data_IF_003057909666
#
_entry.id   IF_003057909666
#
_cell.length_a   1.000
_cell.length_b   1.000
_cell.length_c   1.000
_cell.angle_alpha   90.00
_cell.angle_beta   90.00
_cell.angle_gamma   90.00
#
_symmetry.space_group_name_H-M   'P 1'
#
loop_
_entity.id
_entity.type
_entity.pdbx_description
1 polymer ?
#
# COMPACT_ATOMS: atom_id res chain seq x y z
N UNK A 1 7.48 -13.11 -19.25
CA UNK A 1 6.06 -12.39 -19.10
C UNK A 1 5.31 -13.15 -17.55
N UNK A 2 5.06 -13.05 -16.46
CA UNK A 2 4.61 -13.32 -15.05
C UNK A 2 3.46 -12.85 -14.52
N UNK A 3 3.05 -11.63 -14.65
CA UNK A 3 1.53 -10.80 -14.58
C UNK A 3 0.93 -11.18 -15.04
N UNK A 4 -0.57 -11.15 -14.52
CA UNK A 4 -2.22 -11.56 -14.82
C UNK A 4 -2.26 -10.64 -15.83
N UNK A 5 -1.56 -9.57 -15.74
CA UNK A 5 -1.83 -8.83 -17.40
C UNK A 5 -1.22 -8.96 -18.50
N UNK A 6 -0.16 -9.78 -18.32
CA UNK A 6 0.76 -10.27 -19.63
C UNK A 6 0.06 -11.90 -19.97
N UNK A 7 0.00 -12.38 -19.02
CA UNK A 7 -0.36 -13.80 -19.38
C UNK A 7 -2.27 -13.61 -19.99
N UNK A 8 -3.23 -12.67 -19.27
CA UNK A 8 -4.57 -12.43 -20.25
C UNK A 8 -3.89 -12.12 -21.99
N UNK A 9 -3.08 -10.82 -21.77
CA UNK A 9 -3.00 -10.63 -23.11
C UNK A 9 -2.27 -11.66 -24.16
N UNK A 10 -1.48 -12.95 -23.45
CA UNK A 10 -0.74 -13.54 -24.28
C UNK A 10 -1.61 -14.95 -24.37
N UNK A 11 -2.87 -15.46 -24.00
CA UNK A 11 -3.85 -16.76 -24.02
C UNK A 11 -4.99 -16.27 -24.04
N UNK A 12 -5.35 -15.11 -24.19
CA UNK A 12 -6.88 -14.29 -24.52
C UNK A 12 -6.99 -13.37 -25.23
N UNK A 13 -8.63 -13.92 -25.94
CA UNK A 13 -9.22 -12.50 -26.57
C UNK A 13 -10.45 -11.63 -25.74
N UNK A 14 -9.85 -11.57 -24.60
CA UNK A 14 -11.17 -10.70 -23.15
C UNK A 14 -11.23 -9.88 -23.69
N UNK A 15 -12.29 -9.00 -23.47
CA UNK A 15 -12.71 -7.38 -23.82
C UNK A 15 -11.93 -7.19 -22.77
N UNK A 16 -11.48 -5.54 -22.99
CA UNK A 16 -10.88 -4.94 -21.71
C UNK A 16 -11.62 -5.08 -20.51
N UNK A 17 -12.89 -4.45 -20.62
CA UNK A 17 -13.50 -4.62 -19.22
C UNK A 17 -14.19 -6.06 -18.39
N UNK A 18 -13.42 -7.05 -19.52
CA UNK A 18 -13.56 -8.16 -18.60
C UNK A 18 -12.32 -8.75 -18.46
N UNK A 19 -11.56 -8.39 -18.40
CA UNK A 19 -9.59 -8.21 -17.99
C UNK A 19 -9.76 -6.87 -16.59
N UNK A 20 -10.31 -5.94 -16.65
CA UNK A 20 -10.02 -5.03 -15.78
C UNK A 20 -10.95 -5.73 -14.02
N UNK A 21 -12.25 -6.54 -14.85
CA UNK A 21 -13.08 -7.31 -14.06
C UNK A 21 -12.22 -8.28 -13.27
N UNK A 22 -11.41 -9.12 -13.79
CA UNK A 22 -10.82 -9.88 -13.46
C UNK A 22 -9.36 -9.67 -12.63
N UNK A 23 -8.64 -8.50 -12.93
CA UNK A 23 -8.11 -7.52 -12.04
C UNK A 23 -8.65 -7.42 -11.23
N UNK A 24 -9.73 -6.84 -11.06
CA UNK A 24 -10.49 -6.73 -9.84
C UNK A 24 -11.03 -7.49 -8.97
N UNK A 25 -10.76 -8.64 -9.20
CA UNK A 25 -11.29 -10.44 -8.55
C UNK A 25 -10.10 -10.70 -7.93
N UNK A 26 -8.48 -10.97 -8.65
CA UNK A 26 -7.73 -11.09 -7.93
C UNK A 26 -7.47 -9.77 -7.27
N UNK A 27 -7.77 -8.28 -7.07
CA UNK A 27 -7.16 -7.62 -6.16
C UNK A 27 -8.12 -8.36 -4.82
N UNK A 28 -9.36 -8.59 -4.92
CA UNK A 28 -10.05 -8.87 -3.73
C UNK A 28 -10.08 -10.65 -3.10
N UNK A 29 -9.86 -11.07 -3.91
CA UNK A 29 -9.77 -12.64 -3.65
C UNK A 29 -9.23 -13.07 -2.58
N UNK A 30 -8.51 -12.16 -1.88
CA UNK A 30 -7.72 -12.72 -0.79
C UNK A 30 -8.50 -12.80 0.32
N UNK A 31 -9.97 -12.01 0.51
CA UNK A 31 -10.78 -11.93 1.30
C UNK A 31 -11.52 -13.51 1.04
N UNK A 32 -11.57 -14.09 0.34
CA UNK A 32 -12.46 -15.38 -0.39
C UNK A 32 -11.79 -16.14 0.29
N UNK A 33 -10.20 -16.37 -0.23
CA UNK A 33 -9.12 -17.08 0.69
C UNK A 33 -9.34 -17.52 1.91
N UNK A 34 -9.35 -16.10 2.44
CA UNK A 34 -9.20 -16.10 4.11
C UNK A 34 -10.60 -16.77 4.48
N UNK A 35 -11.64 -16.41 4.03
CA UNK A 35 -13.01 -17.08 4.56
C UNK A 35 -13.15 -18.10 4.43
N UNK A 36 -12.54 -19.08 3.44
CA UNK A 36 -12.54 -20.12 2.84
C UNK A 36 -11.54 -21.04 3.39
N UNK A 37 -10.90 -20.73 3.99
CA UNK A 37 -9.63 -21.64 4.14
C UNK A 37 -8.86 -22.51 3.64
N UNK A 38 -8.83 -21.80 1.74
CA UNK A 38 -8.72 -22.52 1.09
C UNK A 38 -7.91 -21.52 -0.16
N UNK A 39 -6.99 -22.85 -0.61
CA UNK A 39 -6.05 -22.25 -1.74
C UNK A 39 -7.12 -22.11 -3.04
N UNK A 40 -6.80 -20.74 -3.68
CA UNK A 40 -7.65 -20.56 -5.31
C UNK A 40 -6.59 -20.51 -6.25
N UNK A 41 -7.12 -21.24 -7.25
CA UNK A 41 -6.18 -20.54 -9.08
C UNK A 41 -7.51 -20.55 -9.96
N UNK A 42 -6.77 -19.08 -10.69
CA UNK A 42 -8.15 -19.18 -11.76
C UNK A 42 -7.32 -19.39 -12.95
N UNK A 43 -8.37 -19.89 -13.97
CA UNK A 43 -8.45 -20.76 -15.38
C UNK A 43 -8.74 -20.21 -16.11
N UNK A 44 -8.21 -19.22 -16.91
CA UNK A 44 -8.60 -18.97 -18.54
C UNK A 44 -8.67 -19.82 -19.71
N UNK A 45 -9.75 -19.93 -20.15
CA UNK A 45 -9.77 -20.49 -21.78
C UNK A 45 -9.46 -19.93 -23.11
N UNK A 46 -8.33 -20.56 -23.47
CA UNK A 46 -7.20 -20.10 -25.32
C UNK A 46 -8.22 -20.33 -25.86
N UNK A 47 -8.08 -20.15 -27.19
CA UNK A 47 -8.97 -20.24 -28.05
C UNK A 47 -8.45 -21.22 -28.95
N UNK A 48 -7.60 -22.23 -28.60
CA UNK A 48 -6.99 -23.82 -29.11
C UNK A 48 -7.70 -24.69 -27.98
N UNK A 49 -8.89 -24.09 -26.81
CA UNK A 49 -9.01 -24.99 -25.90
C UNK A 49 -8.11 -25.13 -24.91
N UNK A 50 -6.83 -25.24 -24.77
CA UNK A 50 -6.17 -25.31 -23.47
C UNK A 50 -6.74 -24.11 -21.93
N UNK A 51 -5.94 -24.99 -21.46
CA UNK A 51 -6.31 -23.90 -19.88
C UNK A 51 -5.46 -23.23 -19.70
N UNK A 52 -5.23 -22.14 -19.03
CA UNK A 52 -4.14 -21.23 -18.38
C UNK A 52 -4.31 -20.98 -17.12
N UNK A 53 -3.85 -21.35 -15.94
CA UNK A 53 -3.27 -20.45 -14.82
C UNK A 53 -3.35 -19.59 -14.80
N UNK A 54 -3.87 -18.60 -14.31
CA UNK A 54 -3.45 -16.71 -15.00
C UNK A 54 -2.78 -16.59 -13.43
N UNK A 55 -3.64 -16.74 -12.29
CA UNK A 55 -3.48 -16.42 -11.10
C UNK A 55 -3.36 -17.16 -10.21
N UNK A 56 -2.95 -17.22 -8.64
CA UNK A 56 -3.54 -18.13 -7.81
C UNK A 56 -2.90 -17.28 -6.50
N UNK A 57 -4.09 -17.95 -5.36
CA UNK A 57 -4.11 -17.22 -3.94
C UNK A 57 -3.96 -18.43 -3.05
N UNK A 58 -3.42 -17.80 -1.90
CA UNK A 58 -3.22 -19.25 -0.55
C UNK A 58 -4.03 -18.16 0.78
N UNK A 59 -4.68 -18.89 1.37
CA UNK A 59 -5.00 -18.33 2.57
C UNK A 59 -4.15 -18.05 3.80
N UNK A 60 -4.43 -16.80 4.44
CA UNK A 60 -3.79 -16.36 5.63
C UNK A 60 -3.98 -17.30 6.86
N UNK A 61 -5.77 -17.90 6.80
CA UNK A 61 -6.15 -18.36 8.15
C UNK A 61 -6.19 -20.04 8.26
N UNK A 62 -5.23 -20.83 7.13
CA UNK A 62 -5.22 -21.96 7.00
C UNK A 62 -4.08 -22.53 6.22
N UNK A 63 -3.18 -23.79 6.13
CA UNK A 63 -2.03 -24.28 6.11
C UNK A 63 -2.62 -24.13 4.20
N UNK A 64 -1.79 -24.10 3.20
CA UNK A 64 -2.16 -23.98 1.76
C UNK A 64 -1.60 -25.63 1.54
N UNK A 65 -2.66 -26.61 0.35
CA UNK A 65 -2.52 -27.67 0.39
C UNK A 65 -1.30 -27.40 -1.70
N UNK A 66 -1.54 -25.88 -2.03
CA UNK A 66 -0.22 -25.75 -3.20
C UNK A 66 0.93 -25.06 -3.09
N UNK A 67 1.91 -26.12 -2.43
CA UNK A 67 3.45 -25.34 -2.32
C UNK A 67 3.97 -25.14 -3.40
N UNK A 68 3.55 -25.81 -4.71
CA UNK A 68 3.83 -24.73 -5.97
C UNK A 68 3.40 -24.14 -6.60
N UNK A 69 3.65 -22.80 -7.70
CA UNK A 69 3.55 -21.76 -8.01
C UNK A 69 2.78 -22.97 -9.26
N UNK A 70 1.69 -22.49 -9.67
CA UNK A 70 0.94 -22.76 -10.45
C UNK A 70 0.58 -21.48 -11.83
N UNK A 71 0.96 -20.67 -11.48
CA UNK A 71 0.48 -19.35 -12.57
C UNK A 71 1.51 -19.67 -13.93
N UNK A 72 0.90 -19.42 -14.69
CA UNK A 72 1.43 -19.75 -16.04
C UNK A 72 1.84 -21.15 -16.18
N UNK A 73 1.09 -22.10 -15.93
CA UNK A 73 0.82 -23.40 -16.26
C UNK A 73 0.07 -23.43 -17.09
N UNK A 74 -0.02 -24.36 -18.40
CA UNK A 74 -1.01 -24.81 -19.26
C UNK A 74 -1.16 -26.23 -19.25
N UNK A 75 -2.38 -26.40 -19.20
CA UNK A 75 -3.34 -27.80 -19.08
C UNK A 75 -4.11 -28.05 -20.04
N UNK A 76 -4.20 -28.97 -20.65
CA UNK A 76 -5.38 -29.54 -21.48
C UNK A 76 -6.79 -30.17 -20.77
N UNK A 77 -7.86 -29.53 -21.60
CA UNK A 77 -9.02 -29.39 -20.99
C UNK A 77 -9.18 -31.16 -20.51
N UNK A 78 -9.13 -31.81 -21.29
CA UNK A 78 -9.37 -33.52 -20.50
C UNK A 78 -8.81 -33.51 -19.43
N UNK A 79 -7.53 -32.88 -19.20
CA UNK A 79 -6.98 -32.90 -17.39
C UNK A 79 -7.49 -32.73 -16.76
N UNK A 80 -7.82 -31.57 -16.55
CA UNK A 80 -9.18 -30.80 -15.82
C UNK A 80 -10.48 -30.78 -16.44
N UNK A 81 -10.90 -31.97 -16.33
CA UNK A 81 -12.15 -31.67 -17.16
C UNK A 81 -13.55 -30.94 -16.09
N UNK A 82 -13.27 -30.51 -14.94
CA UNK A 82 -14.25 -30.56 -13.88
C UNK A 82 -14.00 -28.85 -14.74
N UNK A 83 -12.69 -27.90 -14.61
CA UNK A 83 -12.70 -26.90 -15.17
C UNK A 83 -13.58 -26.49 -16.66
N UNK A 84 -13.02 -27.53 -17.26
CA UNK A 84 -13.67 -27.54 -18.58
C UNK A 84 -15.20 -27.38 -18.86
N UNK A 85 -15.78 -28.20 -17.77
CA UNK A 85 -16.95 -28.25 -17.99
C UNK A 85 -17.94 -27.06 -17.54
N UNK A 86 -16.89 -26.61 -16.44
CA UNK A 86 -17.72 -25.27 -16.06
C UNK A 86 -17.60 -24.11 -16.71
N UNK A 87 -16.57 -23.95 -17.46
CA UNK A 87 -16.56 -23.22 -18.19
C UNK A 87 -17.98 -22.96 -19.46
N UNK A 88 -18.25 -24.69 -19.69
CA UNK A 88 -19.52 -25.00 -20.60
C UNK A 88 -20.98 -24.96 -19.88
N UNK A 89 -20.83 -25.41 -19.03
CA UNK A 89 -22.29 -25.48 -18.27
C UNK A 89 -22.50 -23.89 -17.38
N UNK A 90 -21.70 -23.40 -17.09
CA UNK A 90 -21.73 -21.67 -16.37
C UNK A 90 -22.34 -22.52 -14.70
N UNK A 91 -21.91 -23.23 -14.49
CA UNK A 91 -22.58 -23.52 -13.02
C UNK A 91 -21.39 -23.97 -12.49
N UNK A 92 -21.34 -23.91 -11.21
CA UNK A 92 -20.56 -24.58 -10.21
C UNK A 92 -20.33 -25.81 -9.89
N UNK A 93 -19.01 -26.77 -10.11
CA UNK A 93 -18.81 -27.92 -10.24
C UNK A 93 -17.76 -28.66 -8.87
N UNK A 94 -18.55 -29.67 -8.52
CA UNK A 94 -17.51 -30.34 -7.31
C UNK A 94 -16.64 -31.80 -7.76
N UNK A 95 -15.75 -31.95 -7.66
CA UNK A 95 -15.12 -33.06 -7.49
C UNK A 95 -15.76 -34.15 -6.78
N UNK A 96 -16.52 -35.28 -7.34
CA UNK A 96 -17.19 -36.50 -6.47
C UNK A 96 -16.04 -37.92 -6.56
N UNK A 97 -15.09 -37.33 -7.07
CA UNK A 97 -14.03 -38.74 -7.87
C UNK A 97 -12.87 -38.11 -7.05
N UNK A 98 -12.76 -37.74 -5.98
CA UNK A 98 -11.65 -37.78 -4.77
C UNK A 98 -11.47 -39.12 -4.15
N UNK A 99 -12.63 -40.47 -4.48
CA UNK A 99 -12.48 -41.58 -4.05
C UNK A 99 -11.73 -42.58 -4.74
N UNK A 100 -11.00 -42.60 -5.47
CA UNK A 100 -10.10 -43.27 -6.69
C UNK A 100 -9.41 -43.94 -5.58
N UNK A 101 -9.58 -45.69 -5.28
CA UNK A 101 -9.56 -46.47 -4.59
C UNK A 101 -7.70 -47.38 -4.05
N UNK A 102 -6.80 -46.49 -4.38
CA UNK A 102 -5.89 -46.53 -4.29
C UNK A 102 -4.57 -45.41 -4.18
N UNK A 103 -4.72 -44.80 -3.43
CA UNK A 103 -3.92 -43.83 -2.13
C UNK A 103 -4.69 -43.66 -1.26
N UNK A 104 -3.38 -44.31 0.22
CA UNK A 104 -3.19 -44.73 0.74
C UNK A 104 -3.23 -42.91 2.03
N UNK A 105 -3.71 -41.70 1.24
CA UNK A 105 -4.00 -40.64 2.04
C UNK A 105 -5.22 -39.57 0.76
N UNK A 106 -6.10 -39.08 1.25
CA UNK A 106 -7.17 -38.56 1.10
C UNK A 106 -6.95 -37.47 -0.03
N UNK A 107 -6.86 -37.39 -1.12
CA UNK A 107 -6.46 -35.54 -1.61
C UNK A 107 -7.53 -34.61 -1.16
N UNK A 108 -6.63 -33.61 -2.11
CA UNK A 108 -7.85 -32.22 -1.60
C UNK A 108 -8.91 -32.41 -2.47
N UNK A 109 -9.46 -31.54 -1.56
CA UNK A 109 -11.22 -31.56 -2.35
C UNK A 109 -11.06 -30.50 -3.54
N UNK A 110 -11.53 -30.80 -4.47
CA UNK A 110 -11.44 -29.45 -5.61
C UNK A 110 -12.95 -29.16 -6.05
N UNK A 111 -13.15 -27.39 -5.94
CA UNK A 111 -14.41 -27.04 -6.33
C UNK A 111 -13.99 -26.47 -7.76
N UNK A 112 -14.94 -26.38 -8.65
CA UNK A 112 -14.80 -25.43 -9.58
C UNK A 112 -15.80 -24.46 -9.49
N UNK A 113 -15.58 -23.06 -9.42
CA UNK A 113 -16.55 -22.39 -9.87
C UNK A 113 -16.64 -20.91 -10.58
N UNK A 114 -17.67 -20.37 -11.85
CA UNK A 114 -17.48 -19.78 -12.81
C UNK A 114 -17.02 -18.19 -12.33
N UNK A 115 -16.14 -17.55 -13.10
CA UNK A 115 -16.52 -16.18 -12.88
C UNK A 115 -16.89 -15.64 -13.87
N UNK A 116 -18.22 -15.02 -13.91
CA UNK A 116 -19.18 -14.24 -14.93
C UNK A 116 -18.79 -12.71 -14.71
N UNK A 117 -18.85 -12.50 -16.67
CA UNK A 117 -19.13 -11.12 -16.64
C UNK A 117 -19.71 -10.23 -17.71
N UNK A 118 -20.82 -10.27 -18.16
CA UNK A 118 -21.43 -9.51 -18.61
C UNK A 118 -22.57 -10.77 -19.36
N UNK A 119 -22.85 -12.01 -18.15
CA UNK A 119 -23.46 -13.08 -18.85
C UNK A 119 -22.67 -14.29 -19.75
N UNK A 120 -21.26 -13.68 -19.13
CA UNK A 120 -20.39 -14.78 -19.88
C UNK A 120 -18.92 -15.36 -18.84
N UNK A 121 -19.16 -16.51 -19.23
CA UNK A 121 -18.57 -17.17 -18.20
C UNK A 121 -16.79 -16.81 -18.41
N UNK A 122 -15.97 -15.83 -17.76
CA UNK A 122 -14.52 -15.21 -18.58
C UNK A 122 -13.28 -15.77 -17.53
N UNK A 123 -13.96 -16.46 -16.40
CA UNK A 123 -12.55 -17.50 -15.90
C UNK A 123 -13.56 -18.48 -15.25
N UNK A 124 -12.97 -19.44 -14.56
CA UNK A 124 -12.99 -20.50 -13.38
C UNK A 124 -12.07 -20.37 -12.42
N UNK A 125 -12.29 -20.26 -11.12
CA UNK A 125 -11.63 -20.16 -10.31
C UNK A 125 -12.16 -21.90 -9.06
N UNK A 126 -10.41 -22.50 -9.05
CA UNK A 126 -10.49 -23.71 -8.83
C UNK A 126 -10.42 -23.39 -7.35
N UNK A 127 -10.88 -24.13 -6.12
CA UNK A 127 -10.81 -24.08 -4.67
C UNK A 127 -10.16 -25.44 -4.32
N UNK A 128 -8.93 -25.43 -3.29
CA UNK A 128 -8.39 -26.57 -3.16
C UNK A 128 -8.27 -26.34 -1.66
N UNK A 129 -8.43 -27.70 -0.81
CA UNK A 129 -8.47 -27.72 0.49
C UNK A 129 -8.41 -28.96 1.37
N UNK A 130 -7.70 -29.36 2.62
CA UNK A 130 -7.72 -30.97 3.06
C UNK A 130 -8.85 -31.21 3.26
N UNK A 131 -9.40 -32.57 3.27
CA UNK A 131 -10.50 -33.38 3.40
C UNK A 131 -10.76 -33.04 5.29
N UNK A 132 -9.25 -32.96 5.94
CA UNK A 132 -9.31 -32.89 7.52
C UNK A 132 -9.85 -31.53 7.71
N UNK A 133 -9.59 -30.89 6.99
CA UNK A 133 -10.14 -29.12 7.15
C UNK A 133 -11.73 -28.91 6.40
N UNK A 134 -11.94 -30.05 5.84
CA UNK A 134 -13.68 -30.00 5.33
C UNK A 134 -14.87 -30.34 6.90
N UNK A 135 -13.90 -31.30 7.21
CA UNK A 135 -14.79 -31.88 8.47
C UNK A 135 -14.76 -31.13 9.49
N UNK A 136 -13.64 -30.79 10.38
CA UNK A 136 -13.07 -29.91 11.54
C UNK A 136 -14.62 -30.09 12.31
N UNK A 137 -14.74 -29.60 13.04
CA UNK A 137 -15.52 -29.53 14.51
C UNK A 137 -16.02 -27.97 13.85
N UNK A 138 -16.53 -27.33 13.40
CA UNK A 138 -16.71 -26.05 12.73
C UNK A 138 -17.13 -25.10 13.51
N UNK A 139 -16.51 -24.26 14.52
CA UNK A 139 -16.70 -23.44 15.39
C UNK A 139 -18.03 -22.32 14.96
N UNK A 140 -17.91 -21.35 15.62
CA UNK A 140 -19.16 -20.30 15.04
C UNK A 140 -18.01 -19.89 13.97
N UNK A 141 -16.67 -18.83 14.09
CA UNK A 141 -16.22 -18.42 13.30
C UNK A 141 -15.89 -18.85 11.96
N UNK A 142 -15.68 -20.07 11.65
CA UNK A 142 -15.12 -21.28 10.62
C UNK A 142 -16.44 -21.24 10.10
N UNK A 143 -17.67 -21.56 11.08
CA UNK A 143 -18.77 -21.34 9.97
C UNK A 143 -19.38 -20.48 9.54
N UNK A 144 -19.78 -19.08 9.80
CA UNK A 144 -19.66 -17.48 9.55
C UNK A 144 -19.00 -17.41 8.24
N UNK A 145 -18.05 -17.84 8.60
CA UNK A 145 -16.53 -17.37 7.24
C UNK A 145 -17.30 -18.20 5.97
N UNK A 146 -17.04 -19.56 6.27
CA UNK A 146 -17.43 -19.94 5.14
C UNK A 146 -18.51 -20.47 4.34
N UNK A 147 -20.24 -19.61 5.53
CA UNK A 147 -21.11 -18.87 4.84
C UNK A 147 -20.99 -17.44 3.69
N UNK A 148 -19.74 -16.63 4.42
CA UNK A 148 -20.31 -15.50 3.68
C UNK A 148 -19.00 -15.97 2.17
N UNK A 149 -18.29 -17.10 2.58
CA UNK A 149 -17.41 -17.54 1.33
C UNK A 149 -18.37 -17.78 -0.05
N UNK A 150 -19.65 -19.16 0.78
CA UNK A 150 -20.41 -19.62 -0.62
C UNK A 150 -21.16 -18.11 -0.91
N UNK A 151 -21.65 -16.93 -0.47
CA UNK A 151 -22.41 -16.01 -0.77
C UNK A 151 -21.39 -14.98 -1.56
N UNK A 152 -20.13 -14.87 -1.69
CA UNK A 152 -19.34 -14.26 -2.67
C UNK A 152 -18.80 -15.08 -3.77
N UNK A 153 -19.03 -16.40 -3.60
CA UNK A 153 -18.47 -17.09 -4.90
C UNK A 153 -20.13 -17.37 -6.02
N UNK A 154 -21.12 -17.66 -5.13
CA UNK A 154 -21.79 -17.13 -5.57
C UNK A 154 -22.34 -15.82 -6.51
N UNK A 155 -21.34 -14.72 -5.50
CA UNK A 155 -22.00 -13.63 -6.75
C UNK A 155 -20.64 -13.04 -7.25
N UNK A 156 -19.42 -14.05 -7.59
CA UNK A 156 -18.31 -14.31 -8.69
C UNK A 156 -19.15 -14.78 -10.01
N UNK A 157 -19.99 -16.03 -9.53
CA UNK A 157 -20.45 -16.71 -10.69
C UNK A 157 -21.29 -16.30 -11.33
N UNK A 158 -22.47 -14.57 -10.29
CA UNK A 158 -23.52 -14.06 -10.96
C UNK A 158 -23.09 -12.91 -11.74
N UNK A 159 -21.44 -12.84 -11.43
CA UNK A 159 -21.26 -11.42 -11.97
C UNK A 159 -21.43 -9.85 -10.82
N UNK A 160 -21.56 -10.09 -9.51
CA UNK A 160 -21.98 -9.02 -9.05
C UNK A 160 -21.17 -8.98 -7.61
N UNK A 161 -20.19 -9.58 -7.91
CA UNK A 161 -19.07 -9.42 -6.95
C UNK A 161 -17.36 -9.95 -8.09
N UNK A 162 -16.76 -8.63 -8.29
CA UNK A 162 -16.54 -7.46 -7.15
C UNK A 162 -16.85 -5.96 -8.00
N UNK A 163 -17.36 -5.40 -7.50
CA UNK A 163 -18.13 -4.15 -7.77
C UNK A 163 -16.66 -2.95 -8.59
N UNK A 164 -16.36 -3.73 -9.59
CA UNK A 164 -15.29 -2.78 -10.42
C UNK A 164 -15.08 -1.19 -10.32
N UNK A 165 -16.31 -0.24 -9.15
CA UNK A 165 -16.19 0.88 -9.26
C UNK A 165 -15.01 1.55 -7.92
N UNK A 166 -14.40 0.71 -7.19
CA UNK A 166 -13.75 1.13 -6.38
C UNK A 166 -12.51 0.00 -6.78
N UNK A 167 -11.63 0.14 -6.98
CA UNK A 167 -10.62 -0.47 -7.16
C UNK A 167 -9.21 0.59 -6.81
N UNK A 168 -9.09 2.10 -6.98
CA UNK A 168 -8.35 2.95 -6.59
C UNK A 168 -8.22 3.35 -5.34
N UNK A 169 -8.58 3.57 -4.71
CA UNK A 169 -7.97 3.83 -3.49
C UNK A 169 -8.30 3.21 -1.98
N UNK A 170 -6.91 2.27 -1.55
CA UNK A 170 -6.75 2.52 -0.13
C UNK A 170 -6.02 1.40 -0.34
N UNK A 171 -4.48 1.33 0.41
CA UNK A 171 -3.53 0.15 0.66
C UNK A 171 -3.73 -0.24 1.64
N UNK A 172 -4.56 0.32 2.50
CA UNK A 172 -5.19 -0.37 3.84
C UNK A 172 -6.50 -1.22 3.64
N UNK A 173 -7.16 -2.19 3.29
CA UNK A 173 -8.07 -2.76 3.68
C UNK A 173 -8.45 -3.61 4.69
N UNK A 174 -9.28 -3.95 5.89
CA UNK A 174 -9.55 -5.08 6.62
C UNK A 174 -9.22 -6.05 5.89
N UNK A 175 -8.65 -7.05 6.72
CA UNK A 175 -8.27 -8.67 6.30
C UNK A 175 -9.51 -9.39 7.19
N UNK A 176 -10.20 -10.12 6.59
CA UNK A 176 -11.24 -11.12 7.45
C UNK A 176 -10.57 -11.52 8.65
N UNK A 177 -9.16 -11.61 8.96
CA UNK A 177 -8.92 -11.44 10.82
C UNK A 177 -9.03 -10.49 11.29
N UNK A 178 -8.96 -9.52 11.30
CA UNK A 178 -8.79 -8.42 12.03
C UNK A 178 -10.07 -8.00 12.50
N UNK A 179 -11.04 -8.41 12.27
CA UNK A 179 -12.54 -8.13 12.74
C UNK A 179 -13.57 -8.69 11.41
N UNK A 180 -14.50 -9.32 11.73
CA UNK A 180 -15.71 -10.17 10.77
C UNK A 180 -16.91 -9.69 11.57
N UNK A 181 -17.67 -8.96 10.59
CA UNK A 181 -19.24 -8.66 11.31
C UNK A 181 -19.97 -9.51 9.93
N UNK A 182 -21.58 -10.31 10.76
CA UNK A 182 -22.56 -10.81 9.22
C UNK A 182 -23.95 -9.52 10.21
N UNK A 183 -24.34 -9.43 9.00
CA UNK A 183 -25.35 -8.51 9.25
C UNK A 183 -26.62 -9.31 8.08
N UNK A 184 -27.73 -9.74 8.81
CA UNK A 184 -28.91 -10.08 8.61
C UNK A 184 -29.31 -9.00 7.16
N UNK A 185 -30.69 -9.22 6.73
CA UNK A 185 -31.21 -8.30 5.72
C UNK A 185 -32.24 -7.19 6.24
N UNK A 186 -31.86 -6.77 7.97
CA UNK A 186 -32.74 -5.90 8.26
C UNK A 186 -31.62 -5.19 9.43
N UNK A 187 -30.24 -5.48 8.97
CA UNK A 187 -28.68 -4.93 9.51
C UNK A 187 -28.99 -5.09 11.01
N UNK A 188 -29.28 -6.28 11.29
CA UNK A 188 -29.14 -6.92 12.65
C UNK A 188 -27.88 -7.54 12.06
N UNK A 189 -26.68 -7.39 13.09
CA UNK A 189 -25.65 -8.61 13.49
C UNK A 189 -25.90 -9.59 13.97
N UNK A 190 -26.29 -10.46 13.00
CA UNK A 190 -26.35 -12.25 13.43
C UNK A 190 -24.82 -13.21 13.61
N UNK A 191 -23.59 -12.10 13.84
CA UNK A 191 -22.76 -12.80 13.69
C UNK A 191 -21.69 -11.62 14.23
N UNK A 192 -20.63 -11.58 15.08
CA UNK A 192 -19.95 -10.80 15.19
C UNK A 192 -18.72 -11.80 15.69
N UNK A 193 -17.06 -11.45 15.40
CA UNK A 193 -15.74 -12.10 15.57
C UNK A 193 -15.09 -11.74 16.64
N UNK A 194 -14.63 -12.20 17.52
CA UNK A 194 -13.75 -11.95 19.12
C UNK A 194 -12.91 -10.56 18.80
N UNK A 195 -12.64 -10.26 17.54
CA UNK A 195 -11.85 -9.25 17.38
C UNK A 195 -12.35 -8.09 16.85
N UNK A 196 -13.83 -8.69 16.22
CA UNK A 196 -14.74 -7.07 15.66
C UNK A 196 -14.97 -7.15 17.22
N UNK A 197 -15.63 -7.52 18.06
CA UNK A 197 -16.40 -7.21 19.26
C UNK A 197 -15.01 -6.39 20.17
N UNK A 198 -13.89 -6.71 19.66
CA UNK A 198 -12.62 -6.06 21.23
C UNK A 198 -12.79 -5.04 19.77
N UNK A 199 -12.65 -4.94 18.45
CA UNK A 199 -12.57 -2.99 18.22
C UNK A 199 -13.67 -2.36 18.66
N UNK A 200 -14.82 -2.93 18.59
CA UNK A 200 -16.11 -2.07 19.16
C UNK A 200 -15.95 -1.66 20.78
N UNK A 201 -15.50 -2.49 21.38
CA UNK A 201 -15.28 -2.57 22.93
C UNK A 201 -14.41 -1.15 23.22
N UNK A 202 -13.11 -0.96 21.97
CA UNK A 202 -12.20 -0.08 21.90
C UNK A 202 -12.83 1.12 21.40
N UNK A 203 -13.97 1.14 20.92
CA UNK A 203 -14.88 2.47 20.26
C UNK A 203 -15.72 2.93 21.52
N UNK A 204 -15.85 1.85 22.61
CA UNK A 204 -16.72 2.48 23.73
C UNK A 204 -17.99 1.39 23.83
N UNK A 205 -18.16 0.48 23.10
CA UNK A 205 -19.46 -0.15 23.39
C UNK A 205 -19.00 -0.86 24.61
N UNK A 206 -20.01 -0.40 25.61
CA UNK A 206 -20.00 -1.84 26.53
C UNK A 206 -20.93 -2.90 26.75
N UNK A 207 -21.90 -3.07 25.66
CA UNK A 207 -22.70 -4.08 25.48
C UNK A 207 -22.84 -5.17 24.17
N UNK A 208 -23.05 -6.09 24.38
CA UNK A 208 -23.28 -7.11 23.55
C UNK A 208 -23.66 -6.21 21.88
N UNK A 209 -22.47 -7.35 20.75
CA UNK A 209 -22.64 -6.41 19.68
C UNK A 209 -23.86 -7.44 18.81
N UNK A 210 -23.82 -9.03 19.22
CA UNK A 210 -25.01 -9.79 18.43
C UNK A 210 -26.53 -9.34 18.77
N UNK A 211 -27.38 -9.59 17.74
CA UNK A 211 -28.43 -9.17 18.00
C UNK A 211 -28.83 -8.05 18.13
N UNK A 212 -28.01 -6.99 17.69
CA UNK A 212 -28.66 -5.21 17.83
C UNK A 212 -28.54 -5.09 16.33
N UNK A 213 -29.10 -4.07 15.79
CA UNK A 213 -28.62 -3.08 14.63
C UNK A 213 -27.58 -2.22 14.69
N UNK A 214 -26.67 -2.52 13.69
CA UNK A 214 -25.23 -2.03 13.52
C UNK A 214 -25.59 -0.58 13.59
N UNK A 215 -26.19 0.18 12.76
CA UNK A 215 -26.27 1.70 12.57
C UNK A 215 -26.78 1.93 14.40
N UNK A 216 -27.45 1.84 14.73
CA UNK A 216 -27.91 1.96 16.31
C UNK A 216 -26.83 1.83 17.26
N UNK A 217 -26.01 0.59 17.24
CA UNK A 217 -25.26 0.64 17.91
C UNK A 217 -23.75 1.52 17.83
N UNK A 218 -23.47 1.86 16.06
CA UNK A 218 -22.12 1.97 15.57
C UNK A 218 -22.19 3.58 15.94
N UNK A 219 -23.46 4.16 15.47
CA UNK A 219 -23.22 5.86 15.53
C UNK A 219 -23.37 6.62 16.79
N UNK A 220 -23.66 6.60 17.62
CA UNK A 220 -23.20 7.15 19.43
C UNK A 220 -21.93 6.87 19.42
N UNK A 221 -21.20 5.70 19.02
CA UNK A 221 -19.97 5.83 19.26
C UNK A 221 -18.58 6.65 18.27
N UNK A 222 -19.07 7.11 17.23
CA UNK A 222 -18.51 7.65 16.63
C UNK A 222 -18.33 9.18 16.63
N UNK A 223 -16.93 9.86 17.09
CA UNK A 223 -16.91 10.91 17.54
C UNK A 223 -17.30 12.26 16.62
N UNK A 224 -17.06 11.86 15.28
CA UNK A 224 -17.68 12.77 14.16
C UNK A 224 -19.01 12.83 13.95
N UNK A 225 -20.28 13.72 14.20
CA UNK A 225 -21.87 13.56 13.84
C UNK A 225 -21.56 13.62 12.18
N UNK A 226 -20.80 13.78 11.24
CA UNK A 226 -21.11 13.92 10.06
C UNK A 226 -20.21 12.42 9.57
N UNK A 227 -19.41 12.03 10.19
CA UNK A 227 -18.84 10.20 9.54
C UNK A 227 -19.76 9.43 10.74
N UNK A 228 -20.71 9.71 11.66
CA UNK A 228 -21.91 9.10 11.90
C UNK A 228 -22.85 8.69 11.17
N UNK A 229 -22.90 10.41 10.59
CA UNK A 229 -24.51 10.16 9.45
C UNK A 229 -24.20 9.70 8.32
N UNK A 230 -23.11 9.54 7.71
CA UNK A 230 -22.30 8.78 6.33
C UNK A 230 -22.26 7.44 6.82
N UNK A 231 -21.74 6.57 7.52
CA UNK A 231 -22.27 5.45 8.32
C UNK A 231 -23.53 5.00 7.86
N UNK A 232 -24.07 5.39 8.38
CA UNK A 232 -25.96 5.34 8.69
C UNK A 232 -26.21 5.45 7.53
N UNK A 233 -26.29 6.29 6.73
CA UNK A 233 -26.82 6.52 5.42
C UNK A 233 -25.87 5.25 4.27
N UNK A 234 -24.48 4.54 4.40
CA UNK A 234 -24.09 3.87 3.42
C UNK A 234 -25.01 2.03 3.78
N UNK A 235 -24.86 2.49 5.11
CA UNK A 235 -25.29 0.86 5.78
C UNK A 235 -26.52 0.78 5.25
N UNK A 236 -27.67 1.56 5.06
CA UNK A 236 -29.44 1.75 4.58
C UNK A 236 -28.84 1.29 3.18
N UNK A 237 -28.33 3.00 2.46
CA UNK A 237 -28.00 1.47 1.03
C UNK A 237 -27.21 0.72 0.56
N UNK A 238 -26.28 0.16 1.18
CA UNK A 238 -25.74 -0.96 1.18
C UNK A 238 -26.89 -2.01 1.33
N UNK A 239 -27.35 -2.61 2.23
CA UNK A 239 -28.91 -3.08 2.71
C UNK A 239 -30.13 -3.01 1.35
N UNK A 240 -29.98 -2.06 0.63
CA UNK A 240 -30.79 -1.83 -0.53
C UNK A 240 -30.04 -2.32 -1.88
N UNK A 241 -29.07 -2.65 -1.73
CA UNK A 241 -27.91 -3.08 -2.80
C UNK A 241 -27.45 -1.77 -3.12
N UNK A 242 -27.34 -1.21 -2.65
CA UNK A 242 -26.01 -0.05 -3.23
C UNK A 242 -24.74 -0.70 -2.80
N UNK A 243 -23.59 0.07 -3.00
CA UNK A 243 -22.25 -0.22 -3.12
C UNK A 243 -21.44 -0.85 -1.49
N UNK A 244 -20.79 -1.42 -2.03
CA UNK A 244 -19.22 -1.33 -1.63
C UNK A 244 -18.74 -0.14 -0.60
N UNK A 245 -18.09 0.15 0.30
CA UNK A 245 -17.59 1.35 0.85
C UNK A 245 -17.04 1.12 1.76
N UNK A 246 -15.90 1.47 2.04
CA UNK A 246 -15.09 1.92 2.51
C UNK A 246 -14.51 3.05 3.20
N UNK A 247 -14.93 3.29 5.23
CA UNK A 247 -14.46 4.53 5.53
C UNK A 247 -13.23 4.55 6.80
N UNK A 248 -12.92 4.95 7.07
CA UNK A 248 -12.12 5.56 8.63
C UNK A 248 -12.49 5.99 9.25
N UNK A 249 -12.85 5.59 10.65
CA UNK A 249 -13.79 6.64 11.68
C UNK A 249 -13.09 6.60 13.17
N UNK A 250 -13.38 7.82 13.69
CA UNK A 250 -12.64 8.29 14.73
C UNK A 250 -13.92 7.49 16.31
N UNK A 251 -13.49 6.94 16.71
CA UNK A 251 -14.47 6.54 17.53
C UNK A 251 -14.22 6.14 19.25
N UNK A 252 -14.50 6.65 20.25
CA UNK A 252 -14.06 6.50 21.65
C UNK A 252 -12.77 6.33 21.99
N UNK A 253 -11.79 7.82 21.05
CA UNK A 253 -10.39 7.32 21.46
C UNK A 253 -9.21 6.52 20.64
N UNK A 254 -10.49 5.79 19.55
CA UNK A 254 -10.05 4.45 18.51
C UNK A 254 -9.72 4.95 17.29
N UNK A 255 -9.44 4.50 16.40
CA UNK A 255 -9.30 5.15 15.19
C UNK A 255 -9.57 3.64 14.18
N UNK A 256 -10.84 3.50 13.58
CA UNK A 256 -10.98 2.25 13.34
C UNK A 256 -11.75 2.58 11.79
N UNK A 257 -11.02 1.15 10.67
CA UNK A 257 -11.19 1.04 9.62
C UNK A 257 -12.38 0.20 9.35
N UNK A 258 -13.24 0.85 8.45
CA UNK A 258 -14.92 -0.47 7.97
C UNK A 258 -14.44 -0.43 6.67
N UNK A 259 -15.15 -1.80 6.37
CA UNK A 259 -15.32 -2.71 4.77
C UNK A 259 -16.15 -2.95 4.83
N UNK A 260 -17.46 -2.53 4.17
CA UNK A 260 -18.80 -3.13 4.00
C UNK A 260 -19.01 -3.64 2.66
N UNK A 261 -19.30 -4.95 2.75
CA UNK A 261 -19.79 -5.87 1.36
C UNK A 261 -21.13 -5.90 1.41
N UNK A 262 -21.75 -5.71 0.43
CA UNK A 262 -23.33 -6.31 0.28
C UNK A 262 -23.18 -7.49 -0.40
N UNK A 263 -24.44 -8.39 0.24
CA UNK A 263 -24.26 -9.89 -0.15
C UNK A 263 -25.59 -9.94 -1.01
N UNK A 264 -25.36 -10.45 -2.18
CA UNK A 264 -26.75 -10.51 -2.79
C UNK A 264 -26.55 -12.00 -3.63
N UNK A 265 -27.66 -12.81 -3.12
CA UNK A 265 -27.52 -14.27 -3.68
C UNK A 265 -28.88 -14.37 -4.27
N UNK A 266 -28.94 -14.99 -5.78
CA UNK A 266 -30.04 -15.05 -6.69
C UNK A 266 -30.71 -13.81 -7.33
N UNK A 267 -29.90 -12.72 -7.25
CA UNK A 267 -30.68 -11.40 -7.03
C UNK A 267 -31.29 -10.71 -6.01
N UNK A 268 -31.33 -11.58 -5.06
CA UNK A 268 -32.28 -11.16 -3.30
C UNK A 268 -30.84 -10.74 -2.60
N UNK A 269 -31.08 -9.63 -2.04
CA UNK A 269 -30.30 -9.22 -0.53
C UNK A 269 -30.14 -10.14 0.80
N UNK A 270 -28.87 -11.10 0.78
CA UNK A 270 -28.84 -12.09 1.82
C UNK A 270 -28.03 -11.54 3.19
N UNK A 271 -28.00 -9.74 2.96
CA UNK A 271 -27.83 -8.67 4.14
C UNK A 271 -26.12 -8.28 3.54
N UNK A 272 -25.51 -8.13 4.62
CA UNK A 272 -23.76 -7.77 4.03
C UNK A 272 -23.21 -8.25 5.14
N UNK A 273 -21.48 -8.26 4.86
CA UNK A 273 -20.57 -8.47 5.50
C UNK A 273 -19.70 -7.15 5.86
N UNK A 274 -19.30 -7.11 6.92
CA UNK A 274 -18.78 -5.93 7.74
C UNK A 274 -17.24 -6.39 8.19
N UNK A 275 -15.93 -5.62 7.52
CA UNK A 275 -15.00 -5.74 8.43
C UNK A 275 -14.48 -4.57 8.75
N UNK A 276 -13.78 -5.14 10.23
CA UNK A 276 -13.29 -3.75 11.19
C UNK A 276 -12.16 -4.46 11.45
N UNK A 277 -10.92 -3.58 11.62
CA UNK A 277 -9.75 -3.26 11.88
C UNK A 277 -10.06 -2.09 12.42
N UNK A 278 -9.22 -2.19 13.93
CA UNK A 278 -8.67 -1.67 14.85
C UNK A 278 -7.20 -1.06 14.11
N UNK A 279 -6.74 0.63 13.82
CA UNK A 279 -5.62 1.19 13.54
C UNK A 279 -5.28 1.99 14.18
N UNK A 280 -5.77 2.23 15.58
CA UNK A 280 -5.25 3.25 16.44
C UNK A 280 -3.55 3.46 16.50
N UNK A 281 -3.37 1.98 17.30
CA UNK A 281 -1.64 2.82 17.33
C UNK A 281 -1.12 2.57 15.99
N UNK A 282 -1.35 2.26 14.70
CA UNK A 282 -0.96 2.76 13.17
C UNK A 282 -1.28 3.79 13.09
N UNK A 283 -2.15 3.86 12.85
CA UNK A 283 -2.07 5.78 13.07
C UNK A 283 -1.18 6.95 14.09
N UNK A 284 -1.15 6.30 15.16
CA UNK A 284 -0.30 7.13 16.27
C UNK A 284 1.22 7.16 15.79
N UNK A 285 1.28 6.04 15.05
CA UNK A 285 2.81 5.56 14.82
C UNK A 285 3.26 6.11 13.24
N UNK A 286 2.08 6.52 12.66
CA UNK A 286 2.26 7.18 11.46
C UNK A 286 2.16 8.75 11.53
N UNK A 287 1.20 9.13 12.42
CA UNK A 287 1.42 10.92 12.89
C UNK A 287 2.57 11.06 13.92
N UNK A 288 3.20 10.16 14.41
CA UNK A 288 4.19 10.61 15.26
C UNK A 288 5.64 10.88 13.71
N UNK A 289 5.46 9.56 13.00
CA UNK A 289 6.92 9.64 11.79
C UNK A 289 6.42 11.08 11.48
N UNK A 290 5.19 11.54 10.62
CA UNK A 290 4.71 12.94 10.08
C UNK A 290 5.28 14.17 10.76
N UNK A 291 5.07 13.82 12.10
CA UNK A 291 5.42 14.96 13.38
C UNK A 291 7.25 14.91 12.69
N UNK A 292 7.93 13.82 13.14
CA UNK A 292 9.34 13.98 13.10
C UNK A 292 9.78 14.53 11.62
N UNK A 293 9.11 14.44 10.31
CA UNK A 293 9.88 15.30 9.22
C UNK A 293 9.31 16.29 9.00
N UNK A 294 7.98 16.98 9.49
CA UNK A 294 7.99 18.85 9.95
C UNK A 294 8.75 19.16 11.08
N UNK A 295 9.28 18.54 11.97
CA UNK A 295 10.25 19.26 13.16
C UNK A 295 11.51 19.38 12.51
N UNK A 296 11.75 18.30 11.89
CA UNK A 296 13.50 18.32 10.72
C UNK A 296 13.82 19.24 10.12
N UNK A 297 12.18 19.64 8.93
CA UNK A 297 12.07 20.46 8.06
C UNK A 297 12.11 21.69 8.83
N UNK A 298 11.50 22.39 9.88
CA UNK A 298 11.80 23.62 10.93
C UNK A 298 12.78 23.63 11.61
N UNK A 299 13.63 22.90 11.35
CA UNK A 299 15.31 22.95 12.23
C UNK A 299 16.22 23.33 10.81
N UNK A 300 16.17 22.51 9.66
CA UNK A 300 16.79 23.00 8.75
C UNK A 300 16.52 24.62 8.19
N UNK A 301 15.49 24.94 8.14
CA UNK A 301 14.75 26.67 8.07
C UNK A 301 15.28 27.51 8.93
N UNK A 302 15.15 27.26 10.05
CA UNK A 302 16.17 27.47 10.98
C UNK A 302 17.67 28.13 11.21
N UNK A 303 18.18 26.87 10.84
CA UNK A 303 19.98 26.65 10.72
C UNK A 303 19.72 27.26 9.71
N UNK A 304 19.04 27.62 8.02
CA UNK A 304 19.44 28.67 7.07
C UNK A 304 19.21 30.34 7.41
N UNK A 305 18.21 30.27 8.20
CA UNK A 305 17.96 31.49 8.42
C UNK A 305 19.04 32.10 9.58
N UNK A 306 19.38 31.69 10.31
CA UNK A 306 20.81 31.85 11.44
C UNK A 306 22.29 32.23 10.84
N UNK A 307 22.24 31.13 9.60
CA UNK A 307 23.52 31.37 8.98
C UNK A 307 23.26 32.90 8.24
N UNK A 308 22.09 33.13 7.52
CA UNK A 308 21.62 34.36 6.66
C UNK A 308 22.10 35.44 7.68
N UNK A 309 21.41 35.50 8.99
CA UNK A 309 21.72 36.69 9.90
C UNK A 309 23.31 36.73 10.09
N UNK A 310 23.85 36.03 10.52
CA UNK A 310 24.97 36.01 10.85
C UNK A 310 26.11 36.83 9.51
N UNK A 311 25.78 36.05 8.52
CA UNK A 311 26.40 36.95 7.29
C UNK A 311 25.85 38.33 7.11
N UNK A 312 24.57 38.79 7.45
CA UNK A 312 24.18 40.03 7.28
C UNK A 312 24.97 40.92 8.81
N UNK A 313 24.85 40.19 9.58
CA UNK A 313 26.14 41.19 10.89
C UNK A 313 27.00 41.63 10.37
N UNK A 314 28.00 40.28 9.85
CA UNK A 314 29.47 40.47 9.67
C UNK A 314 29.15 41.36 8.25
N UNK A 315 28.74 41.45 7.10
CA UNK A 315 28.10 42.34 6.14
C UNK A 315 28.15 44.03 6.52
N UNK A 316 27.53 44.11 8.10
CA UNK A 316 27.14 45.46 8.20
C UNK A 316 28.25 45.75 9.28
N UNK A 317 29.01 44.84 10.30
CA UNK A 317 30.36 45.11 10.59
C UNK A 317 31.52 45.41 9.70
N UNK A 318 31.73 44.82 8.60
CA UNK A 318 32.68 44.66 7.34
C UNK A 318 32.61 46.35 7.31
N UNK A 319 30.95 47.11 6.73
CA UNK A 319 30.62 48.39 6.23
C UNK A 319 31.35 49.43 7.29
N UNK A 320 31.03 49.31 8.81
CA UNK A 320 31.56 50.12 9.67
C UNK A 320 32.97 50.36 10.25
N UNK A 321 33.64 48.99 10.14
CA UNK A 321 34.80 49.39 10.27
C UNK A 321 35.97 49.81 9.46
N UNK A 322 37.05 51.19 10.02
CA UNK A 322 38.09 52.01 9.68
C UNK A 322 38.60 50.82 9.13
N UNK A 323 39.56 50.00 9.57
CA UNK A 323 40.95 49.18 9.29
C UNK A 323 40.73 48.60 8.16
N UNK A 324 41.15 48.48 6.54
CA UNK A 324 41.15 47.78 5.70
C UNK A 324 41.24 46.40 6.18
N UNK A 325 42.40 45.96 6.19
CA UNK A 325 42.34 44.47 6.98
C UNK A 325 41.59 43.66 7.76
N UNK A 326 40.91 44.70 8.71
CA UNK A 326 39.61 44.23 9.19
C UNK A 326 38.12 43.97 8.45
N UNK A 327 38.17 45.24 7.66
CA UNK A 327 37.25 44.94 6.88
C UNK A 327 37.64 43.79 5.40
N UNK A 328 38.91 43.44 5.63
CA UNK A 328 38.91 42.27 4.44
C UNK A 328 38.43 40.97 4.96
N UNK A 329 39.17 40.41 5.98
CA UNK A 329 38.83 39.38 7.16
C UNK A 329 37.34 39.50 7.26
N UNK A 330 36.50 40.35 7.47
CA UNK A 330 35.17 40.17 7.99
C UNK A 330 34.58 39.76 6.76
N UNK A 331 34.39 40.54 5.18
CA UNK A 331 34.64 40.04 3.63
C UNK A 331 34.41 38.54 3.92
N UNK A 332 35.75 38.33 4.24
CA UNK A 332 36.27 36.69 3.54
C UNK A 332 35.16 35.94 4.53
N UNK A 333 34.72 36.44 5.94
CA UNK A 333 34.03 36.08 6.65
C UNK A 333 32.69 35.59 6.44
N UNK A 334 32.00 36.39 5.79
CA UNK A 334 30.69 36.93 5.10
C UNK A 334 30.32 36.13 4.23
N UNK A 335 31.96 35.38 2.94
CA UNK A 335 32.17 34.64 2.13
C UNK A 335 32.02 33.15 2.61
N UNK A 336 32.52 33.07 3.81
CA UNK A 336 32.96 31.58 4.06
C UNK A 336 31.27 31.19 5.23
N UNK A 337 30.58 32.13 5.85
CA UNK A 337 29.24 32.09 6.47
C UNK A 337 27.69 31.47 5.08
N UNK A 338 28.36 32.17 3.98
CA UNK A 338 27.49 31.93 2.78
C UNK A 338 27.44 30.41 2.06
N UNK A 339 28.57 30.44 2.07
CA UNK A 339 29.30 28.78 1.49
C UNK A 339 28.96 28.29 2.17
N UNK A 340 28.74 27.99 3.82
CA UNK A 340 28.31 26.87 4.67
C UNK A 340 26.51 27.03 4.75
N UNK A 341 25.88 28.09 4.24
CA UNK A 341 24.72 27.94 4.15
C UNK A 341 24.12 27.30 2.53
N UNK A 342 24.68 27.47 1.77
CA UNK A 342 25.06 26.74 0.30
C UNK A 342 25.08 25.52 0.77
N UNK A 343 25.94 25.07 1.40
CA UNK A 343 26.14 23.26 1.26
C UNK A 343 25.19 22.80 2.90
N UNK A 344 24.67 24.27 3.51
CA UNK A 344 23.79 22.93 4.44
C UNK A 344 22.19 23.16 3.92
N UNK A 345 21.88 23.98 2.50
CA UNK A 345 21.04 24.19 1.93
C UNK A 345 20.58 22.91 0.99
N UNK A 346 21.44 22.60 0.37
CA UNK A 346 21.82 21.49 -0.74
C UNK A 346 21.80 20.02 0.31
N UNK A 347 22.19 19.66 0.99
CA UNK A 347 22.24 18.78 2.25
C UNK A 347 21.03 18.09 2.72
N UNK A 348 20.08 19.79 2.95
CA UNK A 348 19.13 19.31 3.77
C UNK A 348 17.61 18.79 3.04
N UNK A 349 17.71 18.87 1.52
CA UNK A 349 16.82 18.62 0.75
C UNK A 349 16.74 17.09 0.24
N UNK A 350 17.37 16.13 1.47
CA UNK A 350 17.31 14.76 1.35
C UNK A 350 16.76 14.29 2.72
N UNK A 351 15.62 13.80 2.87
CA UNK A 351 15.23 13.34 4.02
C UNK A 351 16.13 12.33 4.35
N UNK A 352 16.36 11.47 3.45
CA UNK A 352 17.30 10.15 3.30
C UNK A 352 18.23 10.98 4.49
N UNK A 353 18.89 9.09 5.11
CA UNK A 353 19.63 9.09 5.50
C UNK A 353 20.67 9.08 4.81
N UNK A 354 21.05 8.40 3.95
CA UNK A 354 21.86 8.57 2.82
C UNK A 354 22.18 9.73 1.28
N UNK A 355 22.87 10.31 1.02
CA UNK A 355 23.04 11.58 0.34
C UNK A 355 23.81 10.60 -0.61
N UNK A 356 23.59 11.29 -1.94
CA UNK A 356 24.81 10.83 -3.37
C UNK A 356 25.30 12.02 -3.67
N UNK A 357 26.88 11.50 -2.78
CA UNK A 357 27.79 12.89 -3.29
C UNK A 357 27.86 13.84 -4.20
N UNK A 358 27.84 13.00 -5.32
CA UNK A 358 27.64 13.17 -6.66
C UNK A 358 27.25 14.41 -7.37
N UNK A 359 25.95 13.91 -6.83
CA UNK A 359 24.68 15.00 -7.35
C UNK A 359 25.11 16.42 -6.51
N UNK A 360 25.29 16.30 -5.14
CA UNK A 360 25.79 17.29 -4.45
C UNK A 360 27.01 18.43 -4.65
N UNK A 361 28.10 17.91 -5.22
CA UNK A 361 29.09 18.00 -5.21
C UNK A 361 28.77 19.47 -7.26
N UNK A 362 28.36 18.47 -8.14
CA UNK A 362 27.60 18.91 -9.26
C UNK A 362 26.93 19.74 -9.12
N UNK A 363 26.33 19.81 -8.28
CA UNK A 363 25.26 21.74 -7.90
C UNK A 363 26.06 22.70 -7.41
N UNK A 364 27.24 22.52 -5.77
CA UNK A 364 27.82 23.58 -5.67
C UNK A 364 28.89 23.73 -6.43
N UNK A 365 29.70 23.05 -7.10
CA UNK A 365 30.85 23.45 -7.72
C UNK A 365 30.56 25.16 -8.64
N UNK A 366 29.17 24.72 -9.33
CA UNK A 366 29.35 26.34 -10.17
C UNK A 366 28.52 27.41 -9.30
N UNK A 367 28.32 27.13 -7.94
CA UNK A 367 28.18 27.97 -6.70
C UNK A 367 29.50 28.77 -6.33
N UNK A 368 30.62 27.62 -6.22
CA UNK A 368 31.75 27.85 -5.92
C UNK A 368 32.18 29.13 -6.82
N UNK A 369 32.38 28.42 -7.86
CA UNK A 369 33.28 29.35 -8.82
C UNK A 369 32.66 30.88 -8.96
N UNK A 370 31.45 31.10 -8.63
CA UNK A 370 30.78 32.15 -8.61
C UNK A 370 31.58 33.37 -7.58
N UNK A 371 31.11 32.63 -6.49
CA UNK A 371 31.74 33.42 -5.46
C UNK A 371 33.70 33.22 -5.34
N UNK A 372 34.33 32.39 -5.79
CA UNK A 372 35.41 32.56 -6.30
C UNK A 372 36.23 33.80 -6.74
N UNK A 373 35.27 34.22 -8.48
CA UNK A 373 35.69 34.44 -9.11
C UNK A 373 35.83 36.43 -9.14
N UNK A 374 36.76 36.83 -8.54
CA UNK A 374 36.69 38.47 -8.82
C UNK A 374 37.50 38.72 -10.02
N UNK A 375 38.10 37.88 -10.96
CA UNK A 375 38.72 38.57 -11.85
C UNK A 375 39.05 37.14 -13.17
N UNK A 376 39.02 36.27 -13.08
CA UNK A 376 38.75 35.19 -13.92
C UNK A 376 38.14 33.61 -13.69
N UNK A 377 37.23 32.93 -15.14
CA UNK A 377 36.74 32.29 -15.02
C UNK A 377 37.83 31.06 -14.46
N UNK A 378 37.48 29.62 -13.71
CA UNK A 378 38.07 28.97 -13.26
C UNK A 378 37.40 27.42 -13.81
N UNK A 379 38.24 26.52 -14.81
CA UNK A 379 37.93 25.71 -15.28
C UNK A 379 37.63 24.77 -14.23
N UNK A 380 36.80 23.56 -13.74
CA UNK A 380 36.28 23.14 -12.84
C UNK A 380 36.39 21.77 -13.54
N UNK A 381 37.36 20.80 -13.36
CA UNK A 381 37.26 19.27 -13.86
C UNK A 381 37.21 18.25 -12.99
N UNK A 382 36.15 17.46 -13.10
CA UNK A 382 36.48 16.46 -12.23
C UNK A 382 36.24 15.19 -12.70
N UNK A 383 37.03 14.36 -11.64
CA UNK A 383 36.99 12.58 -12.26
C UNK A 383 36.93 12.13 -11.19
N UNK A 384 36.12 10.55 -11.50
CA UNK A 384 35.94 10.01 -10.57
C UNK A 384 34.30 10.10 -9.84
N UNK A 385 33.93 8.93 -8.95
CA UNK A 385 32.47 9.17 -8.55
C UNK A 385 33.08 8.68 -7.19
N UNK A 386 31.97 9.77 -5.85
CA UNK A 386 32.21 9.52 -4.89
C UNK A 386 31.10 8.32 -4.29
N UNK A 387 30.16 8.52 -4.89
CA UNK A 387 28.75 7.27 -4.13
C UNK A 387 28.19 8.17 -3.37
N UNK A 388 27.10 6.89 -2.84
CA UNK A 388 26.63 7.49 -2.09
C UNK A 388 26.64 6.99 -0.39
N UNK A 389 26.76 7.96 0.43
CA UNK A 389 27.36 8.27 1.94
C UNK A 389 26.50 8.39 2.98
N UNK A 390 26.32 8.19 4.15
CA UNK A 390 25.54 8.95 5.13
C UNK A 390 25.37 10.24 5.22
N UNK A 391 24.50 10.68 5.90
CA UNK A 391 24.53 12.14 5.59
C UNK A 391 25.53 13.14 6.34
N UNK A 392 25.84 12.72 7.94
CA UNK A 392 26.89 13.08 8.88
C UNK A 392 28.46 13.28 7.43
N UNK A 393 28.69 12.03 7.38
CA UNK A 393 30.03 11.96 6.52
C UNK A 393 30.34 12.83 5.08
N UNK A 394 28.53 12.64 4.49
CA UNK A 394 28.60 13.52 3.25
C UNK A 394 28.66 15.09 3.77
N UNK A 395 28.53 15.33 4.75
CA UNK A 395 28.17 17.08 5.37
C UNK A 395 29.71 17.42 5.31
N UNK A 396 30.38 16.30 6.45
CA UNK A 396 32.08 16.67 6.68
C UNK A 396 32.87 16.85 5.32
N UNK A 397 32.56 16.22 4.61
CA UNK A 397 33.34 15.92 3.23
C UNK A 397 32.94 16.59 2.28
N UNK A 398 31.69 17.56 2.01
CA UNK A 398 31.63 18.85 0.76
C UNK A 398 32.38 20.31 2.31
N UNK A 399 32.14 20.00 3.35
CA UNK A 399 33.05 21.00 3.93
C UNK A 399 34.87 21.24 3.67
N UNK A 400 35.35 19.79 4.01
CA UNK A 400 36.21 19.83 3.48
C UNK A 400 37.05 20.25 2.24
N UNK A 401 35.73 19.63 1.23
CA UNK A 401 36.21 20.27 -0.63
C UNK A 401 35.86 21.22 -0.66
N UNK A 402 34.94 22.23 0.03
CA UNK A 402 34.28 23.52 -0.14
C UNK A 402 35.21 24.58 0.65
N UNK A 403 36.13 24.07 1.87
CA UNK A 403 37.43 24.82 2.61
C UNK A 403 38.67 24.13 1.34
N UNK A 404 39.03 23.20 0.93
CA UNK A 404 39.88 23.19 0.56
C UNK A 404 39.65 23.93 -1.27
N UNK A 405 38.90 23.99 -2.01
CA UNK A 405 38.54 24.58 -2.87
C UNK A 405 38.37 26.07 -2.44
N UNK A 406 38.14 26.68 -1.28
CA UNK A 406 38.21 28.25 -1.07
C UNK A 406 39.60 28.40 -0.67
N UNK A 407 40.24 27.89 -0.22
CA UNK A 407 41.76 28.18 0.10
C UNK A 407 43.08 28.18 -0.46
N UNK A 408 42.64 27.16 -1.88
CA UNK A 408 43.19 27.30 -3.37
C UNK A 408 42.92 28.51 -4.07
N UNK A 409 41.60 28.66 -4.18
CA UNK A 409 41.73 30.07 -4.80
C UNK A 409 42.13 31.32 -4.49
N UNK A 410 41.78 31.37 -2.96
CA UNK A 410 42.68 32.44 -2.11
C UNK A 410 44.31 32.55 -2.35
N UNK A 411 44.81 31.51 -1.90
CA UNK A 411 46.65 31.42 -2.72
C UNK A 411 47.35 31.71 -3.62
N UNK A 412 46.12 31.28 -4.49
CA UNK A 412 46.34 31.58 -5.83
C UNK A 412 46.43 33.62 -6.46
N UNK A 413 45.82 34.25 -5.60
CA UNK A 413 45.28 35.75 -6.24
C UNK A 413 46.29 36.47 -4.95
N UNK A 414 46.99 35.97 -3.99
CA UNK A 414 48.09 36.37 -2.78
C UNK A 414 49.51 36.04 -3.82
N UNK A 415 50.14 35.29 -4.47
CA UNK A 415 51.12 35.18 -4.97
C UNK A 415 51.42 35.69 -6.55
N UNK A 416 50.38 36.68 -6.49
CA UNK A 416 50.46 37.53 -8.56
C UNK A 416 50.96 38.55 -7.30
N UNK A 417 50.11 39.01 -6.59
CA UNK A 417 50.26 40.76 -6.72
C UNK A 417 51.64 40.96 -5.56
N UNK A 418 52.71 39.83 -5.33
CA UNK A 418 53.86 40.18 -5.07
C UNK A 418 54.69 39.89 -6.09
N UNK A 419 54.45 39.48 -7.56
CA UNK A 419 55.56 39.32 -9.55
C UNK A 419 54.95 40.07 -10.15
N UNK A 420 53.73 40.92 -10.14
CA UNK A 420 53.84 42.29 -10.34
C UNK A 420 54.49 43.68 -10.38
N UNK A 421 55.43 43.89 -9.71
CA UNK A 421 56.24 44.82 -9.11
C UNK A 421 57.25 44.35 -9.82
#
# INVERSE_FOLDING_TARGET
MSTLGDLLAEHTVLPGNAVDHLHAVVGEWQLLADLSFADYLMWVRRDDGMLVCVAQCRPNTAPTVLLTDSVGSVVAADRLALVAQTFESGAAQRDYDAGQEDSLLPGPHVEASPVQYGGRVVAVLTRHQTAVAADRTSGQLETAYRECASDLVHMLADGTFPDVGDVVMSRSTPRAGDGFIRLDVNGVVAYASPNAVSAYHRMGLTSELEGRNLVKVTRPLISDPFEAQELAEHVLDLLAGGKSMRMEVDAGGATVLLRTLPLVVNGASAGAAVLIRDVTEVKRRDRALISKDATIREIHHRVKNNLQTVAALLRLQARRTANAEGREALIESVRRVSSIALVHDALSMSVDEQVNLDEVIDRILPIMNDVASVDRPIRINRVGDLGVLDSDRATALIMVITEWFRTRSSMRSTRRSKRGR
#
